data_IF_511422067775
#
_entry.id   IF_511422067775
#
_cell.length_a   1.000
_cell.length_b   1.000
_cell.length_c   1.000
_cell.angle_alpha   90.00
_cell.angle_beta   90.00
_cell.angle_gamma   90.00
#
_symmetry.space_group_name_H-M   'P 1'
#
loop_
_entity.id
_entity.type
_entity.pdbx_description
1 polymer ?
#
# COMPACT_ATOMS: atom_id res chain seq x y z
N UNK A 1 -1.12 16.02 -4.00
CA UNK A 1 -0.71 14.77 -3.53
C UNK A 1 -0.84 13.91 -4.50
N UNK A 2 -0.07 13.03 -5.34
CA UNK A 2 -0.32 12.39 -6.08
C UNK A 2 -1.22 10.89 -5.45
N UNK A 3 -1.68 10.59 -6.50
CA UNK A 3 -2.70 8.86 -6.40
C UNK A 3 -1.76 7.73 -6.75
N UNK A 4 -1.84 6.77 -5.91
CA UNK A 4 -0.85 5.54 -6.32
C UNK A 4 -1.90 4.60 -5.86
N UNK A 5 -1.47 3.18 -6.95
CA UNK A 5 -2.14 1.57 -6.61
C UNK A 5 -1.34 1.42 -5.83
N UNK A 6 -1.61 0.27 -4.36
CA UNK A 6 -0.92 -0.36 -4.25
C UNK A 6 -1.06 -1.78 -4.37
N UNK A 7 -0.87 -3.08 -4.36
CA UNK A 7 -0.64 -4.12 -4.78
C UNK A 7 0.29 -4.99 -3.43
N UNK A 8 -0.12 -5.67 -2.76
CA UNK A 8 0.33 -6.25 -1.54
C UNK A 8 0.07 -8.07 -2.12
N UNK A 9 0.98 -8.91 -1.56
CA UNK A 9 1.25 -10.25 -1.54
C UNK A 9 1.96 -10.88 -0.09
N UNK A 10 1.37 -11.40 0.72
CA UNK A 10 1.52 -12.05 1.76
C UNK A 10 1.96 -13.83 1.98
N UNK A 11 2.88 -13.88 2.36
CA UNK A 11 3.54 -15.59 2.20
C UNK A 11 3.25 -15.68 3.87
N UNK A 12 2.36 -15.91 4.58
CA UNK A 12 2.16 -16.39 5.76
C UNK A 12 1.42 -15.71 7.06
N UNK A 13 1.82 -15.73 8.35
CA UNK A 13 0.71 -15.01 9.05
C UNK A 13 1.02 -13.79 9.38
N UNK A 14 2.19 -13.06 9.61
CA UNK A 14 2.79 -11.96 9.76
C UNK A 14 3.31 -11.15 8.70
N UNK A 15 3.18 -10.13 8.32
CA UNK A 15 2.31 -9.09 8.81
C UNK A 15 0.36 -9.59 8.61
N UNK A 16 -0.39 -9.55 9.22
CA UNK A 16 -1.90 -10.07 8.77
C UNK A 16 -2.50 -9.17 8.03
N UNK A 17 -3.37 -9.84 7.18
CA UNK A 17 -4.27 -8.41 5.96
C UNK A 17 -4.29 -7.03 7.32
N UNK A 18 -5.30 -7.20 8.16
CA UNK A 18 -5.36 -6.55 9.11
C UNK A 18 -4.20 -5.37 9.63
N UNK A 19 -3.18 -5.32 9.86
CA UNK A 19 -1.69 -4.50 10.23
C UNK A 19 -1.53 -4.08 9.21
N UNK A 20 -1.50 -4.92 7.66
CA UNK A 20 -1.60 -4.22 6.70
C UNK A 20 -3.20 -3.18 6.37
N UNK A 21 -3.87 -3.11 6.47
CA UNK A 21 -5.05 -2.42 6.18
C UNK A 21 -4.79 -1.32 7.29
N UNK A 22 -4.52 -1.34 8.42
CA UNK A 22 -4.35 -0.33 9.66
C UNK A 22 -3.03 0.83 8.75
N UNK A 23 -1.90 0.30 8.49
CA UNK A 23 -0.84 0.51 7.83
C UNK A 23 -1.30 1.23 6.98
N UNK A 24 -2.31 1.17 6.11
CA UNK A 24 -2.31 2.08 4.73
C UNK A 24 -3.01 3.32 4.92
N UNK A 25 -4.02 2.87 5.96
CA UNK A 25 -5.25 4.21 6.63
C UNK A 25 -3.93 4.85 7.26
N UNK A 26 -3.10 4.75 8.13
CA UNK A 26 -2.24 5.64 8.71
C UNK A 26 -1.50 5.97 7.99
N UNK A 27 -1.00 5.81 6.61
CA UNK A 27 -0.31 6.52 5.80
C UNK A 27 -0.89 7.84 5.05
N UNK A 28 -2.56 7.35 4.77
CA UNK A 28 -3.62 8.65 4.03
C UNK A 28 -4.92 8.28 4.54
N UNK A 29 -5.63 9.40 4.98
CA UNK A 29 -6.79 9.42 5.34
C UNK A 29 -7.69 9.30 4.05
N UNK A 30 -7.45 9.50 2.90
CA UNK A 30 -7.84 9.43 1.83
C UNK A 30 -7.09 7.92 1.03
N UNK A 31 -7.74 7.04 1.91
CA UNK A 31 -7.35 5.60 1.40
C UNK A 31 -8.66 4.73 0.44
N UNK A 32 -8.90 4.24 -0.31
CA UNK A 32 -9.51 3.02 -0.90
C UNK A 32 -9.59 1.83 -1.01
N UNK A 33 -10.31 0.78 -0.14
CA UNK A 33 -9.72 -0.80 -0.51
C UNK A 33 -10.81 -1.04 -2.32
N UNK A 34 -9.78 -1.30 -2.80
CA UNK A 34 -10.29 -1.46 -4.28
C UNK A 34 -10.50 -3.01 -4.76
N UNK A 35 -9.71 -4.02 -4.27
CA UNK A 35 -9.85 -5.18 -3.80
C UNK A 35 -9.29 -5.87 -2.74
N UNK A 36 -9.17 -6.89 -2.28
CA UNK A 36 -8.71 -7.67 -0.76
C UNK A 36 -6.90 -7.22 -0.53
N UNK A 37 -6.26 -6.99 -1.45
CA UNK A 37 -4.84 -6.44 -0.83
C UNK A 37 -4.66 -5.51 -2.13
N UNK A 38 -5.63 -4.93 -2.98
CA UNK A 38 -5.41 -3.94 -3.53
C UNK A 38 -6.23 -2.28 -3.26
N UNK A 39 -5.08 -1.42 -2.86
CA UNK A 39 -5.79 -0.22 -2.73
C UNK A 39 -4.96 0.59 -3.49
N UNK A 40 -5.98 2.21 -3.45
CA UNK A 40 -6.08 2.92 -3.80
C UNK A 40 -5.65 3.92 -2.49
N UNK A 41 -4.53 5.03 -3.27
CA UNK A 41 -4.13 5.76 -1.87
C UNK A 41 -3.30 7.53 -2.53
N UNK A 42 -3.72 8.64 -1.43
CA UNK A 42 -3.35 9.72 -2.11
C UNK A 42 -2.05 9.68 -1.09
N UNK A 43 -0.79 10.39 -1.71
CA UNK A 43 0.41 10.61 -1.04
C UNK A 43 1.25 11.62 -1.14
N UNK A 44 1.82 12.43 -0.23
CA UNK A 44 2.61 13.63 -0.58
C UNK A 44 3.98 13.07 -1.35
N UNK A 45 4.62 12.35 -1.28
CA UNK A 45 5.74 11.48 -1.61
C UNK A 45 5.51 11.07 -2.95
N UNK A 46 6.87 10.73 -2.74
CA UNK A 46 7.09 9.78 -4.70
C UNK A 46 6.39 8.09 -3.81
N UNK A 47 6.42 7.35 -5.32
CA UNK A 47 5.92 6.01 -5.15
C UNK A 47 7.28 5.33 -4.59
N UNK A 48 8.38 5.54 -4.58
CA UNK A 48 9.61 4.75 -3.81
C UNK A 48 9.80 4.95 -2.31
N UNK A 49 9.04 6.23 -2.09
CA UNK A 49 9.53 6.83 -0.53
C UNK A 49 7.70 5.57 0.32
N UNK A 50 6.91 5.88 -0.76
CA UNK A 50 5.31 5.05 -0.45
C UNK A 50 5.93 3.32 -0.08
N UNK A 51 6.39 3.21 -1.36
CA UNK A 51 6.81 1.64 -1.48
C UNK A 51 7.74 1.41 0.13
N UNK A 52 8.86 2.35 0.30
CA UNK A 52 9.70 1.59 1.20
C UNK A 52 9.03 1.46 2.84
N UNK A 53 7.97 2.91 2.88
CA UNK A 53 7.51 3.09 4.28
C UNK A 53 6.38 1.62 4.31
N UNK A 54 6.22 0.99 3.50
CA UNK A 54 5.31 0.09 3.56
C UNK A 54 6.19 -1.37 3.60
N UNK A 55 7.20 -1.14 2.67
CA UNK A 55 8.29 -2.51 2.91
C UNK A 55 8.61 -2.36 4.51
N UNK A 56 8.77 -1.60 5.04
CA UNK A 56 9.44 -1.74 6.77
C UNK A 56 8.55 -2.81 7.46
N UNK A 57 7.29 -3.19 7.06
CA UNK A 57 6.04 -4.02 7.57
C UNK A 57 6.40 -5.19 6.78
N UNK A 58 6.98 -5.60 5.96
CA UNK A 58 6.76 -6.67 4.79
C UNK A 58 7.93 -7.81 4.95
N UNK A 59 7.75 -8.75 4.80
CA UNK A 59 9.04 -9.76 5.06
C UNK A 59 9.44 -10.50 3.81
N UNK A 60 10.66 -10.33 3.57
CA UNK A 60 11.74 -10.97 2.43
C UNK A 60 10.72 -11.99 1.40
N UNK A 61 9.99 -12.80 1.60
CA UNK A 61 8.80 -13.33 1.17
C UNK A 61 7.89 -12.91 0.06
N UNK A 62 6.99 -11.66 1.07
CA UNK A 62 5.91 -10.62 0.55
C UNK A 62 6.66 -10.04 -0.39
N UNK A 63 5.58 -9.64 -1.61
CA UNK A 63 5.49 -9.06 -2.16
C UNK A 63 4.57 -7.37 -2.57
N UNK A 64 5.33 -6.44 -2.84
CA UNK A 64 4.73 -5.25 -2.68
C UNK A 64 4.93 -4.75 -4.21
N UNK A 65 3.83 -3.94 -4.20
CA UNK A 65 4.03 -3.35 -5.97
C UNK A 65 3.37 -2.20 -5.46
N UNK A 66 3.85 -1.06 -6.56
CA UNK A 66 2.88 0.32 -5.88
C UNK A 66 3.79 1.28 -7.54
N UNK A 67 2.53 1.93 -7.92
CA UNK A 67 2.34 2.50 -9.06
C UNK A 67 1.65 3.57 -8.91
N UNK A 68 2.26 4.64 -9.82
CA UNK A 68 1.49 5.96 -9.83
C UNK A 68 0.39 5.94 -10.95
N UNK A 69 -0.85 6.46 -10.43
CA UNK A 69 -1.58 6.88 -10.75
C UNK A 69 -1.68 8.52 -11.91
N UNK A 70 -2.16 8.23 -12.99
CA UNK A 70 -2.55 9.71 -13.86
C UNK A 70 -4.04 10.16 -13.32
N UNK A 71 -4.71 9.45 -13.49
CA UNK A 71 -6.35 9.16 -12.97
C UNK A 71 -6.94 8.30 -12.14
N UNK A 72 -7.48 8.52 -11.46
CA UNK A 72 -8.41 7.70 -10.46
C UNK A 72 -9.71 8.07 -10.86
N UNK A 73 -11.10 7.55 -10.99
CA UNK A 73 -12.03 7.89 -11.29
C UNK A 73 -13.43 7.79 -9.77
#
# INVERSE_FOLDING_TARGET
MASYLLSYDLNGPTPSHKEMDDLIRSISSKAGRVLETVWWVDYAGSAAQLRDRLLSTLRNEDRLFVCACKEAA
#
